data_IF_217815638451
#
_entry.id   IF_217815638451
#
_cell.length_a   1.000
_cell.length_b   1.000
_cell.length_c   1.000
_cell.angle_alpha   90.00
_cell.angle_beta   90.00
_cell.angle_gamma   90.00
#
_symmetry.space_group_name_H-M   'P 1'
#
loop_
_entity.id
_entity.type
_entity.pdbx_description
1 polymer ?
#
# COMPACT_ATOMS: atom_id res chain seq x y z
N UNK A 1 37.51 24.59 15.34
CA UNK A 1 36.55 25.18 16.55
C UNK A 1 36.84 23.45 17.21
N UNK A 2 37.26 23.49 18.43
CA UNK A 2 37.72 22.33 18.77
C UNK A 2 36.28 21.27 19.70
N UNK A 3 36.66 19.97 18.95
CA UNK A 3 36.11 18.96 19.94
C UNK A 3 35.83 18.45 21.17
N UNK A 4 35.13 19.87 21.93
CA UNK A 4 35.44 19.38 23.31
C UNK A 4 33.68 19.69 23.87
N UNK A 5 33.23 18.88 24.52
CA UNK A 5 32.26 18.52 25.27
C UNK A 5 30.73 18.80 24.54
N UNK A 6 30.38 17.33 24.07
CA UNK A 6 29.36 17.00 23.70
C UNK A 6 29.10 16.57 25.69
N UNK A 7 28.02 15.68 26.84
CA UNK A 7 28.02 15.52 28.18
C UNK A 7 28.64 13.84 27.54
N UNK A 8 29.59 13.65 28.30
CA UNK A 8 30.67 12.35 28.72
C UNK A 8 29.90 11.33 29.59
N UNK A 9 28.63 10.31 28.96
CA UNK A 9 28.28 9.75 30.11
C UNK A 9 28.96 8.37 30.40
N UNK A 10 30.04 8.10 29.05
CA UNK A 10 30.47 6.88 28.83
C UNK A 10 31.53 7.04 27.72
N UNK A 11 32.87 7.49 28.54
CA UNK A 11 33.66 8.61 27.01
C UNK A 11 34.60 7.69 26.22
N UNK A 12 34.33 5.98 26.37
CA UNK A 12 35.14 5.22 25.38
C UNK A 12 35.12 4.26 24.70
N UNK A 13 33.65 3.50 25.16
CA UNK A 13 32.83 2.11 24.32
C UNK A 13 31.95 2.85 23.53
N UNK A 14 31.53 4.18 23.77
CA UNK A 14 30.23 4.91 22.65
C UNK A 14 30.85 5.60 21.73
N UNK A 15 32.35 6.04 21.36
CA UNK A 15 32.68 6.32 20.12
C UNK A 15 32.83 4.99 19.07
N UNK A 16 33.18 4.21 19.94
CA UNK A 16 33.42 2.84 19.47
C UNK A 16 32.43 2.16 18.91
N UNK A 17 30.69 2.39 19.40
CA UNK A 17 30.03 1.43 18.86
C UNK A 17 28.97 2.76 17.75
N UNK A 18 29.36 3.70 17.77
CA UNK A 18 28.81 4.90 16.77
C UNK A 18 29.59 4.60 15.29
N UNK A 19 31.11 4.33 15.49
CA UNK A 19 32.28 3.80 14.30
C UNK A 19 31.97 2.67 13.94
N UNK A 20 31.47 1.48 14.84
CA UNK A 20 31.25 0.21 14.69
C UNK A 20 29.62 -0.10 13.59
N UNK A 21 28.56 0.77 13.44
CA UNK A 21 27.09 0.68 13.23
C UNK A 21 27.50 2.18 12.11
N UNK A 22 28.56 2.42 11.84
CA UNK A 22 29.04 3.45 10.01
C UNK A 22 28.56 4.50 10.57
N UNK A 23 28.36 5.37 11.43
CA UNK A 23 28.16 6.79 11.46
C UNK A 23 28.90 7.48 10.78
N UNK A 24 30.36 7.53 11.27
CA UNK A 24 31.53 8.32 10.75
C UNK A 24 31.69 8.37 8.96
N UNK A 25 31.47 6.82 8.82
CA UNK A 25 31.39 6.64 7.24
C UNK A 25 30.48 7.18 6.01
N UNK A 26 28.91 6.82 7.13
CA UNK A 26 27.78 7.48 6.35
C UNK A 26 28.13 8.73 6.19
N UNK A 27 28.47 9.64 7.36
CA UNK A 27 29.07 10.98 7.64
C UNK A 27 29.80 11.84 6.66
N UNK A 28 30.92 11.24 6.59
CA UNK A 28 31.76 11.12 5.42
C UNK A 28 31.31 10.90 3.66
N UNK A 29 30.46 9.98 3.94
CA UNK A 29 29.93 9.86 2.67
C UNK A 29 28.97 11.27 2.12
N UNK A 30 28.41 11.41 3.02
CA UNK A 30 26.93 12.64 3.15
C UNK A 30 27.71 13.85 2.50
N UNK A 31 28.72 13.89 3.37
CA UNK A 31 29.63 15.48 3.43
C UNK A 31 30.16 15.53 1.56
N UNK A 32 31.12 14.56 1.36
CA UNK A 32 31.52 14.37 -0.01
C UNK A 32 30.59 14.42 -1.03
N UNK A 33 29.12 13.83 -0.66
CA UNK A 33 28.49 13.90 -1.86
C UNK A 33 27.23 15.60 -1.63
N UNK A 34 27.45 16.10 -0.78
CA UNK A 34 27.05 17.52 -0.65
C UNK A 34 27.98 18.65 -0.95
N UNK A 35 29.05 17.92 -0.76
CA UNK A 35 30.18 19.03 -1.66
C UNK A 35 30.35 19.39 -3.16
N UNK A 36 29.84 17.26 -3.46
CA UNK A 36 30.16 17.44 -4.77
C UNK A 36 29.47 17.93 -5.67
N UNK A 37 28.23 18.25 -5.51
CA UNK A 37 26.70 17.87 -5.96
C UNK A 37 26.04 19.62 -5.56
N UNK A 38 27.37 20.44 -5.00
CA UNK A 38 26.44 22.19 -4.55
C UNK A 38 25.63 21.97 -3.99
N UNK A 39 24.90 20.61 -3.16
CA UNK A 39 23.26 20.38 -2.54
C UNK A 39 23.46 20.16 -1.08
N UNK A 40 22.63 20.69 0.08
CA UNK A 40 22.65 20.83 1.26
C UNK A 40 21.61 19.90 1.46
N UNK A 41 21.85 19.33 2.89
CA UNK A 41 20.93 18.77 3.67
C UNK A 41 19.41 18.84 3.22
N UNK A 42 19.04 20.19 3.68
CA UNK A 42 18.18 20.93 3.53
C UNK A 42 17.09 20.83 2.11
N UNK A 43 18.27 21.04 1.17
CA UNK A 43 17.58 21.03 -0.34
C UNK A 43 16.65 19.69 -0.52
N UNK A 44 16.67 18.43 0.35
CA UNK A 44 16.53 16.89 -0.05
C UNK A 44 14.98 16.82 0.31
N UNK A 45 14.17 16.21 -0.24
CA UNK A 45 12.36 16.24 0.08
C UNK A 45 11.98 14.96 0.54
N UNK A 46 13.01 13.90 0.11
CA UNK A 46 12.57 12.69 0.13
C UNK A 46 13.60 11.37 0.04
N UNK A 47 13.96 10.99 1.70
CA UNK A 47 14.50 10.64 2.35
C UNK A 47 14.80 8.65 1.96
N UNK A 48 15.23 7.73 1.47
CA UNK A 48 15.54 6.04 1.45
C UNK A 48 16.56 6.09 2.57
N UNK A 49 16.69 5.45 4.05
CA UNK A 49 17.52 5.70 4.63
C UNK A 49 17.79 3.79 4.66
N UNK A 50 18.89 3.43 5.85
CA UNK A 50 19.06 1.83 5.83
C UNK A 50 18.51 1.63 7.60
N UNK A 51 17.43 1.63 7.82
CA UNK A 51 16.95 1.37 9.36
C UNK A 51 16.70 -0.25 8.92
N UNK A 52 17.91 -1.07 9.69
CA UNK A 52 18.00 -2.38 9.37
C UNK A 52 17.39 -2.36 11.16
N UNK A 53 17.50 -1.28 11.94
CA UNK A 53 16.83 -1.28 13.39
C UNK A 53 16.54 0.43 13.60
N UNK A 54 15.33 0.45 14.47
CA UNK A 54 15.23 1.72 14.85
C UNK A 54 16.36 2.57 15.24
N UNK A 55 17.43 1.93 16.15
CA UNK A 55 18.51 2.83 16.84
C UNK A 55 19.43 3.58 15.39
N UNK A 56 19.44 2.51 14.38
CA UNK A 56 20.30 2.68 13.16
C UNK A 56 19.83 3.99 12.38
N UNK A 57 18.33 4.05 12.26
CA UNK A 57 17.36 5.45 11.63
C UNK A 57 17.68 6.32 12.74
N UNK A 58 17.63 5.92 13.86
CA UNK A 58 17.88 7.91 14.41
C UNK A 58 19.63 8.26 14.43
N UNK A 59 20.48 7.46 14.48
CA UNK A 59 21.68 7.78 14.43
C UNK A 59 22.06 8.58 12.81
N UNK A 60 21.07 8.43 11.64
CA UNK A 60 21.41 8.39 10.25
C UNK A 60 20.74 9.60 9.96
N UNK A 61 20.08 9.89 11.08
CA UNK A 61 19.57 11.81 10.86
C UNK A 61 20.59 12.47 10.89
N UNK A 62 21.24 12.59 12.17
CA UNK A 62 22.53 13.54 12.22
C UNK A 62 23.64 13.15 11.21
N UNK A 63 23.91 11.86 11.00
CA UNK A 63 25.18 10.96 9.98
C UNK A 63 25.05 12.03 9.04
N UNK A 64 23.54 11.99 8.56
CA UNK A 64 23.44 12.73 6.74
C UNK A 64 23.20 14.25 7.15
N UNK A 65 22.89 14.91 7.90
CA UNK A 65 23.18 16.19 8.00
C UNK A 65 21.30 17.00 8.35
N UNK A 66 20.54 16.00 8.04
CA UNK A 66 18.95 16.01 8.26
C UNK A 66 18.95 16.75 9.79
N UNK A 67 19.13 16.21 10.70
CA UNK A 67 19.50 17.16 11.81
C UNK A 67 20.85 17.57 12.49
N UNK A 68 20.87 18.32 13.71
CA UNK A 68 22.03 18.58 14.56
C UNK A 68 22.10 17.38 15.11
N UNK A 69 23.82 17.27 15.18
CA UNK A 69 24.06 16.23 16.53
C UNK A 69 23.40 16.06 17.91
N UNK A 70 22.81 15.34 18.70
CA UNK A 70 22.02 15.10 20.00
C UNK A 70 20.30 15.32 19.16
N UNK A 71 20.48 15.59 18.04
CA UNK A 71 18.60 16.63 18.03
C UNK A 71 18.04 15.48 17.35
N UNK A 72 17.66 14.29 16.98
CA UNK A 72 17.44 13.21 16.48
C UNK A 72 16.17 13.09 17.09
N UNK A 73 15.95 13.17 18.24
CA UNK A 73 15.05 12.73 18.60
C UNK A 73 13.71 13.97 18.89
N UNK A 74 14.55 14.89 19.06
CA UNK A 74 13.72 16.47 19.06
C UNK A 74 12.68 16.76 17.61
N UNK A 75 13.65 16.21 16.33
CA UNK A 75 13.35 16.06 14.89
C UNK A 75 12.01 14.79 14.95
N UNK A 76 11.84 13.70 15.57
CA UNK A 76 11.31 12.69 15.26
C UNK A 76 9.77 13.59 16.12
N UNK A 77 10.08 13.74 17.13
CA UNK A 77 8.75 14.64 18.24
C UNK A 77 7.95 15.47 17.69
N UNK A 78 8.98 16.63 16.56
CA UNK A 78 8.39 17.24 15.77
C UNK A 78 7.55 17.41 14.59
N UNK A 79 7.53 15.87 14.03
CA UNK A 79 7.16 15.39 13.24
C UNK A 79 8.00 15.54 11.95
N UNK A 80 9.12 16.21 11.70
CA UNK A 80 9.99 16.16 10.97
C UNK A 80 10.56 14.78 10.15
N UNK A 81 10.01 13.86 10.26
CA UNK A 81 10.76 12.80 9.30
C UNK A 81 9.65 12.27 8.40
N UNK A 82 8.50 12.54 8.72
CA UNK A 82 7.15 12.25 7.90
C UNK A 82 6.21 13.21 7.15
N UNK A 83 4.82 13.04 6.90
CA UNK A 83 4.24 13.92 5.62
C UNK A 83 4.15 15.46 6.60
N UNK A 84 4.13 16.32 6.20
CA UNK A 84 3.98 17.01 6.54
C UNK A 84 5.15 18.16 7.41
N UNK A 85 6.37 17.49 7.78
CA UNK A 85 7.47 17.70 8.36
C UNK A 85 8.29 18.23 7.51
N UNK A 86 9.64 18.66 7.76
CA UNK A 86 10.42 18.76 6.80
C UNK A 86 11.15 17.85 5.65
N UNK A 87 11.20 17.13 6.20
CA UNK A 87 11.69 15.56 5.20
C UNK A 87 10.59 14.34 5.38
N UNK A 88 10.29 14.19 4.48
CA UNK A 88 9.50 12.67 4.65
C UNK A 88 10.76 11.23 4.25
N UNK A 89 10.89 10.76 5.43
CA UNK A 89 11.90 9.78 5.55
C UNK A 89 11.03 8.49 5.35
N UNK A 90 11.95 7.24 4.72
CA UNK A 90 11.19 6.06 4.28
C UNK A 90 9.99 5.89 4.01
N UNK A 91 9.15 6.35 2.80
CA UNK A 91 8.03 6.53 2.84
C UNK A 91 7.34 5.14 2.47
N UNK A 92 8.43 4.32 1.60
CA UNK A 92 7.88 3.52 1.27
C UNK A 92 7.75 1.99 2.56
N UNK A 93 8.05 2.65 4.22
CA UNK A 93 7.84 1.87 5.26
C UNK A 93 9.26 1.28 5.50
N UNK A 94 10.24 1.75 4.73
CA UNK A 94 11.87 1.22 5.24
C UNK A 94 12.03 -0.49 5.55
N UNK A 95 12.79 -0.75 5.71
CA UNK A 95 13.84 -2.02 6.25
C UNK A 95 12.59 -2.55 7.19
N UNK A 96 12.60 -1.72 8.38
CA UNK A 96 11.73 -2.24 9.29
C UNK A 96 10.17 -3.02 8.89
N UNK A 97 9.69 -2.04 7.74
CA UNK A 97 8.21 -2.85 7.69
C UNK A 97 8.20 -3.70 6.52
N UNK A 98 9.51 -3.27 5.60
CA UNK A 98 9.58 -3.96 3.92
C UNK A 98 9.87 -5.20 4.07
N UNK A 99 10.63 -5.28 5.04
CA UNK A 99 11.92 -6.09 5.54
C UNK A 99 13.29 -6.15 4.72
N UNK A 100 14.42 -6.70 4.80
CA UNK A 100 15.56 -6.34 4.59
C UNK A 100 16.29 -7.80 3.52
N UNK A 101 15.62 -7.75 2.08
CA UNK A 101 16.58 -8.89 1.42
C UNK A 101 17.98 -8.12 1.10
N UNK A 102 18.79 -8.26 1.93
CA UNK A 102 20.03 -8.11 1.95
C UNK A 102 20.95 -7.14 0.51
N UNK A 103 20.75 -8.24 -0.89
CA UNK A 103 21.51 -7.83 -1.96
C UNK A 103 20.24 -6.92 -2.72
N UNK A 104 18.78 -6.94 -2.39
CA UNK A 104 18.07 -6.02 -3.29
C UNK A 104 17.57 -5.06 -2.36
N UNK A 105 17.96 -4.30 -0.78
CA UNK A 105 17.90 -3.08 -0.12
C UNK A 105 18.04 -2.39 -0.74
N UNK A 106 19.19 -2.51 -1.66
CA UNK A 106 19.94 -0.66 -2.49
C UNK A 106 18.86 -0.77 -3.55
N UNK A 107 18.66 -1.68 -4.38
CA UNK A 107 17.63 -1.34 -5.42
C UNK A 107 16.05 -0.88 -5.23
N UNK A 108 15.64 -1.79 -4.15
CA UNK A 108 14.19 -1.05 -3.53
C UNK A 108 13.87 0.04 -3.18
N UNK A 109 15.39 0.76 -2.67
CA UNK A 109 14.90 2.46 -2.12
C UNK A 109 15.42 3.25 -3.66
N UNK A 110 16.50 2.66 -4.33
CA UNK A 110 16.83 3.36 -5.42
C UNK A 110 15.26 3.44 -6.31
N UNK A 111 14.30 2.12 -7.06
CA UNK A 111 13.31 2.30 -7.33
C UNK A 111 12.36 3.24 -6.61
N UNK A 112 12.02 2.60 -5.12
CA UNK A 112 11.31 4.33 -4.69
C UNK A 112 11.38 5.30 -4.65
N UNK A 113 12.74 5.87 -4.67
CA UNK A 113 13.07 7.25 -5.14
C UNK A 113 12.77 7.84 -6.30
N UNK A 114 12.80 6.34 -7.49
CA UNK A 114 12.59 7.06 -8.91
C UNK A 114 11.17 7.38 -8.91
N UNK A 115 10.58 6.17 -8.61
CA UNK A 115 8.95 6.79 -8.17
C UNK A 115 8.30 7.85 -7.93
N UNK A 116 9.31 8.13 -6.65
CA UNK A 116 8.38 9.30 -5.54
C UNK A 116 8.91 10.62 -6.90
N UNK A 117 10.13 10.68 -7.30
CA UNK A 117 10.64 12.09 -7.89
C UNK A 117 10.03 11.77 -9.55
N UNK A 118 9.31 10.81 -10.04
CA UNK A 118 8.07 10.49 -11.25
C UNK A 118 6.44 10.89 -11.18
N UNK A 119 6.26 10.98 -9.89
CA UNK A 119 5.20 11.37 -9.43
C UNK A 119 4.26 10.04 -9.64
N UNK A 120 5.08 9.00 -9.64
CA UNK A 120 4.24 7.36 -9.58
C UNK A 120 4.21 6.56 -8.64
N UNK A 121 4.43 7.60 -6.77
CA UNK A 121 4.50 6.67 -6.08
C UNK A 121 3.24 6.21 -5.18
N UNK A 122 2.00 6.82 -5.92
CA UNK A 122 0.40 6.39 -5.23
C UNK A 122 0.23 7.23 -4.26
N UNK A 123 -0.24 6.80 -3.48
CA UNK A 123 -0.64 6.97 -1.87
C UNK A 123 0.39 7.25 -1.12
N UNK A 124 1.61 6.82 -1.48
CA UNK A 124 3.00 7.06 -0.55
C UNK A 124 3.62 8.37 -1.06
N UNK A 125 3.10 9.25 -2.31
CA UNK A 125 4.04 10.21 -3.17
C UNK A 125 3.86 11.37 -2.41
N UNK A 126 5.05 11.58 -1.76
CA UNK A 126 6.01 13.11 -1.66
C UNK A 126 5.01 14.18 -2.11
N UNK A 127 4.35 14.86 -1.71
CA UNK A 127 4.13 16.43 -2.97
C UNK A 127 5.23 17.46 -3.46
N UNK A 128 5.44 17.37 -4.81
CA UNK A 128 6.39 18.36 -4.52
C UNK A 128 7.64 18.06 -4.95
N UNK A 129 8.09 16.70 -4.57
CA UNK A 129 10.02 16.22 -4.12
C UNK A 129 10.64 16.31 -5.60
N UNK A 130 11.65 17.10 -5.51
CA UNK A 130 12.63 17.34 -6.77
C UNK A 130 14.15 16.91 -6.23
N UNK A 131 14.39 16.35 -4.98
CA UNK A 131 15.57 15.96 -5.02
C UNK A 131 15.45 14.58 -3.74
N UNK A 132 15.90 13.97 -4.15
CA UNK A 132 15.81 13.09 -3.21
C UNK A 132 17.33 11.95 -2.60
N UNK A 133 17.29 11.11 -1.71
CA UNK A 133 18.02 11.06 -0.74
C UNK A 133 18.20 9.15 -1.17
N UNK A 134 19.20 8.82 -0.96
CA UNK A 134 19.33 7.22 -0.46
C UNK A 134 20.62 7.10 0.02
N UNK A 135 20.62 6.44 1.12
CA UNK A 135 21.75 6.05 2.24
C UNK A 135 21.38 4.25 2.09
N UNK A 136 22.39 3.69 2.16
CA UNK A 136 22.48 2.22 1.64
C UNK A 136 23.71 2.18 3.00
N UNK A 137 23.91 1.23 3.76
CA UNK A 137 25.34 0.67 4.42
C UNK A 137 24.98 -0.90 4.76
N UNK A 138 26.08 -1.35 4.80
CA UNK A 138 26.78 -2.80 4.95
C UNK A 138 27.85 -2.94 5.89
N UNK A 139 27.61 -3.37 7.19
CA UNK A 139 28.07 -3.43 8.15
C UNK A 139 28.97 -4.65 7.74
N UNK A 140 30.33 -4.31 8.57
CA UNK A 140 31.66 -4.97 7.95
C UNK A 140 32.53 -3.98 6.58
N UNK A 141 31.60 -2.70 6.32
CA UNK A 141 32.66 -1.62 5.81
C UNK A 141 32.57 -1.13 4.52
N UNK A 142 31.12 -1.18 4.16
CA UNK A 142 30.69 -0.09 2.70
C UNK A 142 29.52 0.80 3.24
N UNK A 143 29.39 1.80 2.81
CA UNK A 143 28.25 2.81 2.55
C UNK A 143 28.34 3.62 1.17
N UNK A 144 27.00 3.92 1.02
CA UNK A 144 26.68 3.88 -0.65
C UNK A 144 25.76 5.36 -0.01
N UNK A 145 26.03 6.69 -0.80
CA UNK A 145 24.89 7.66 -0.47
C UNK A 145 25.07 8.15 -1.95
N UNK A 146 23.53 8.14 -2.14
CA UNK A 146 23.08 9.36 -3.69
C UNK A 146 22.31 10.32 -3.76
N UNK A 147 22.15 11.06 -4.46
CA UNK A 147 21.17 12.12 -5.07
C UNK A 147 20.69 11.59 -6.07
N UNK A 148 19.04 12.00 -6.01
CA UNK A 148 18.36 11.79 -7.23
C UNK A 148 17.40 12.95 -7.81
N UNK A 149 17.75 13.37 -9.31
CA UNK A 149 17.03 14.59 -9.73
C UNK A 149 16.37 13.90 -11.35
N UNK A 150 15.28 14.65 -11.35
CA UNK A 150 14.84 14.35 -12.27
C UNK A 150 15.62 14.97 -13.72
N UNK A 151 16.37 14.13 -14.84
CA UNK A 151 16.89 14.75 -15.57
C UNK A 151 16.83 16.22 -16.15
N UNK A 152 15.13 16.06 -16.20
CA UNK A 152 14.72 16.89 -17.88
C UNK A 152 13.21 17.23 -16.60
N UNK A 153 13.66 18.22 -15.74
CA UNK A 153 12.12 18.48 -15.00
C UNK A 153 11.17 19.07 -15.82
N UNK A 154 11.28 20.38 -16.30
CA UNK A 154 10.51 20.66 -17.61
C UNK A 154 9.78 19.64 -18.36
N UNK A 155 10.58 18.68 -18.95
CA UNK A 155 9.59 17.20 -19.66
C UNK A 155 8.70 16.89 -18.88
N UNK A 156 9.17 17.07 -17.57
CA UNK A 156 8.26 16.78 -16.21
C UNK A 156 6.91 17.18 -16.31
N UNK A 157 7.28 19.06 -15.89
CA UNK A 157 5.31 19.76 -16.11
C UNK A 157 5.05 19.49 -17.65
N UNK A 158 5.52 19.31 -18.46
CA UNK A 158 4.94 18.89 -19.63
C UNK A 158 4.06 17.91 -19.57
N UNK A 159 4.08 16.99 -19.02
CA UNK A 159 3.64 16.16 -18.59
C UNK A 159 2.42 16.17 -17.75
N UNK A 160 3.04 16.93 -16.68
CA UNK A 160 1.71 17.22 -16.05
C UNK A 160 0.14 18.81 -16.40
N UNK A 161 0.92 19.23 -18.10
CA UNK A 161 -0.38 19.80 -18.27
C UNK A 161 -1.10 18.62 -18.83
N UNK A 162 -1.16 17.68 -19.67
CA UNK A 162 -1.70 16.71 -19.28
C UNK A 162 -1.95 16.07 -18.25
N UNK A 163 -2.81 17.03 -17.05
CA UNK A 163 -3.42 16.77 -16.23
C UNK A 163 -3.73 15.00 -16.05
N UNK A 164 -2.84 14.26 -15.76
CA UNK A 164 -3.67 12.77 -14.93
C UNK A 164 -4.36 13.23 -13.75
N UNK A 165 -5.43 13.72 -14.30
CA UNK A 165 -6.35 13.50 -13.27
C UNK A 165 -6.33 12.23 -13.03
N UNK A 166 -5.63 11.62 -11.67
CA UNK A 166 -6.39 10.30 -10.90
C UNK A 166 -8.04 10.89 -10.81
N UNK A 167 -8.76 10.57 -12.22
CA UNK A 167 -10.17 10.33 -12.36
C UNK A 167 -9.46 8.48 -11.31
N UNK A 168 -9.64 8.73 -10.32
CA UNK A 168 -10.15 7.75 -9.30
C UNK A 168 -10.08 6.63 -10.38
N UNK A 169 -8.86 5.63 -10.14
CA UNK A 169 -8.18 4.97 -10.80
C UNK A 169 -9.05 3.81 -11.10
N UNK A 170 -9.93 3.51 -12.36
CA UNK A 170 -11.06 2.53 -12.78
C UNK A 170 -10.49 1.65 -11.99
N UNK A 171 -11.67 0.78 -10.72
CA UNK A 171 -11.21 0.29 -9.78
C UNK A 171 -11.23 -0.58 -10.32
N UNK A 172 -10.06 -1.39 -10.50
CA UNK A 172 -9.71 -2.49 -11.26
C UNK A 172 -10.43 -3.81 -10.45
N UNK A 173 -11.57 -4.43 -10.90
CA UNK A 173 -12.54 -5.37 -10.23
C UNK A 173 -11.52 -6.26 -10.04
N UNK A 174 -10.56 -6.60 -10.14
CA UNK A 174 -9.64 -7.68 -10.01
C UNK A 174 -8.37 -7.92 -8.70
N UNK A 175 -8.46 -6.06 -8.15
CA UNK A 175 -7.97 -5.98 -6.78
C UNK A 175 -8.72 -5.89 -5.77
N UNK A 176 -10.11 -6.36 -6.11
CA UNK A 176 -11.08 -7.09 -4.50
C UNK A 176 -10.77 -8.18 -4.41
N UNK A 177 -10.63 -8.76 -3.13
CA UNK A 177 -10.65 -10.24 -2.98
C UNK A 177 -12.58 -10.78 -3.31
N UNK A 178 -13.62 -9.90 -3.17
CA UNK A 178 -15.00 -10.26 -4.24
C UNK A 178 -14.34 -10.80 -5.09
N UNK A 179 -13.77 -10.66 -6.11
CA UNK A 179 -13.69 -10.67 -7.46
C UNK A 179 -14.01 -12.15 -7.53
N UNK A 180 -13.16 -13.12 -6.77
CA UNK A 180 -13.18 -14.62 -6.87
C UNK A 180 -14.87 -15.06 -6.78
N UNK A 181 -15.63 -14.33 -6.07
CA UNK A 181 -17.21 -14.57 -6.14
C UNK A 181 -17.73 -14.85 -6.77
N UNK A 182 -17.53 -13.51 -7.58
CA UNK A 182 -18.18 -13.25 -8.90
C UNK A 182 -17.89 -14.05 -10.28
N UNK A 183 -16.25 -14.23 -10.10
CA UNK A 183 -16.28 -15.38 -11.40
C UNK A 183 -16.88 -16.20 -11.01
N UNK A 184 -16.78 -16.98 -9.65
CA UNK A 184 -17.50 -18.04 -9.27
C UNK A 184 -19.11 -17.95 -10.09
N UNK A 185 -19.78 -17.19 -9.56
CA UNK A 185 -20.65 -17.00 -9.89
C UNK A 185 -21.57 -16.87 -11.15
N UNK A 186 -20.77 -16.14 -12.06
CA UNK A 186 -20.56 -16.08 -13.18
C UNK A 186 -20.43 -17.62 -13.95
N UNK A 187 -19.18 -18.57 -13.93
CA UNK A 187 -19.20 -19.14 -14.30
C UNK A 187 -20.20 -20.80 -14.18
N UNK A 188 -20.59 -20.79 -12.85
CA UNK A 188 -22.27 -21.39 -12.30
C UNK A 188 -23.41 -21.19 -13.35
N UNK A 189 -23.68 -19.29 -13.48
CA UNK A 189 -24.52 -19.36 -14.58
C UNK A 189 -24.57 -19.70 -15.89
N UNK A 190 -23.07 -19.92 -16.17
CA UNK A 190 -22.90 -20.41 -17.21
C UNK A 190 -23.31 -21.77 -17.88
N UNK A 191 -22.89 -22.35 -16.89
CA UNK A 191 -23.02 -23.68 -16.86
C UNK A 191 -24.32 -24.33 -16.88
N UNK A 192 -25.54 -23.89 -15.90
CA UNK A 192 -26.65 -23.77 -15.62
C UNK A 192 -27.37 -25.02 -15.20
N UNK A 193 -26.15 -26.01 -14.55
CA UNK A 193 -26.36 -27.17 -14.22
C UNK A 193 -27.87 -27.61 -13.32
N UNK A 194 -28.50 -26.61 -12.74
CA UNK A 194 -29.58 -26.43 -11.56
C UNK A 194 -30.72 -25.83 -11.97
N UNK A 195 -31.01 -25.16 -13.65
CA UNK A 195 -32.12 -24.36 -13.53
C UNK A 195 -31.58 -22.70 -13.22
N UNK A 196 -30.60 -22.49 -12.47
CA UNK A 196 -29.81 -21.34 -11.27
C UNK A 196 -31.06 -20.15 -11.52
N UNK A 197 -30.97 -19.89 -12.99
CA UNK A 197 -31.29 -18.69 -13.44
C UNK A 197 -33.46 -18.76 -13.38
N UNK A 198 -33.81 -19.06 -13.89
CA UNK A 198 -35.14 -19.40 -13.44
C UNK A 198 -35.50 -19.54 -12.04
N UNK A 199 -34.97 -20.00 -11.17
CA UNK A 199 -35.79 -20.10 -9.59
C UNK A 199 -34.85 -18.72 -8.53
N UNK A 200 -33.76 -18.02 -9.17
CA UNK A 200 -33.38 -16.80 -8.71
C UNK A 200 -34.02 -15.36 -9.52
N UNK A 201 -33.99 -15.47 -10.69
CA UNK A 201 -34.69 -14.75 -11.69
C UNK A 201 -35.19 -13.12 -11.26
N UNK A 202 -33.57 -12.12 -11.08
CA UNK A 202 -34.06 -11.07 -10.57
C UNK A 202 -32.24 -10.56 -11.43
N UNK A 203 -32.38 -8.83 -10.98
CA UNK A 203 -31.21 -8.11 -10.97
C UNK A 203 -30.46 -7.74 -9.30
N UNK A 204 -29.19 -8.38 -9.02
CA UNK A 204 -28.93 -8.66 -7.75
C UNK A 204 -27.73 -7.43 -8.01
N UNK A 205 -27.65 -6.58 -6.67
CA UNK A 205 -26.26 -5.20 -6.67
C UNK A 205 -25.96 -5.75 -5.24
N UNK A 206 -23.90 -5.92 -5.50
CA UNK A 206 -23.25 -5.93 -4.50
C UNK A 206 -22.56 -4.62 -4.32
N UNK A 207 -22.57 -4.10 -3.47
CA UNK A 207 -22.09 -2.76 -2.84
C UNK A 207 -21.20 -3.15 -1.97
N UNK A 208 -19.52 -3.56 -2.44
CA UNK A 208 -18.50 -4.16 -1.33
C UNK A 208 -17.73 -2.50 -1.06
N UNK A 209 -17.30 -2.65 0.51
CA UNK A 209 -16.99 -1.87 1.25
C UNK A 209 -15.65 -2.13 1.65
N UNK A 210 -14.84 -1.11 1.94
CA UNK A 210 -13.35 -1.25 2.29
C UNK A 210 -13.05 -2.10 1.80
N UNK A 211 -12.70 -2.07 0.20
CA UNK A 211 -12.02 -2.66 -0.72
C UNK A 211 -10.12 -2.46 -0.37
N UNK A 212 -9.78 -3.18 -1.84
CA UNK A 212 -8.14 -2.21 -1.81
C UNK A 212 -8.78 -0.87 -1.57
N UNK A 213 -7.04 -0.53 -1.08
CA UNK A 213 -7.14 0.87 -0.75
C UNK A 213 -8.11 1.64 0.03
N UNK A 214 -9.48 1.08 0.69
CA UNK A 214 -10.44 1.41 0.88
C UNK A 214 -11.51 1.78 -0.01
N UNK A 215 -11.92 1.77 -1.02
CA UNK A 215 -12.24 1.50 -2.20
C UNK A 215 -13.56 1.31 -1.95
N UNK A 216 -14.79 1.80 -2.41
CA UNK A 216 -16.19 0.56 -2.58
C UNK A 216 -15.62 0.12 -3.77
N UNK A 217 -16.73 -0.89 -4.12
CA UNK A 217 -16.63 -1.74 -5.57
C UNK A 217 -18.24 -2.05 -5.62
N UNK A 218 -18.57 -1.72 -7.11
CA UNK A 218 -19.99 -2.37 -7.42
C UNK A 218 -20.57 -2.96 -8.12
N UNK A 219 -21.24 -4.38 -8.08
CA UNK A 219 -21.43 -5.13 -9.00
C UNK A 219 -22.84 -5.43 -8.81
N UNK A 220 -23.03 -5.58 -10.18
CA UNK A 220 -24.11 -5.82 -11.01
C UNK A 220 -24.20 -7.24 -11.27
N UNK A 221 -25.13 -8.55 -11.06
CA UNK A 221 -25.27 -9.91 -11.63
C UNK A 221 -27.00 -9.63 -12.32
N UNK A 222 -26.79 -9.68 -13.78
CA UNK A 222 -28.27 -9.89 -14.24
C UNK A 222 -28.49 -11.00 -14.14
N UNK A 223 -29.70 -11.90 -13.60
CA UNK A 223 -29.88 -13.23 -14.00
C UNK A 223 -31.71 -13.40 -14.43
N UNK A 224 -31.82 -12.32 -14.92
CA UNK A 224 -33.17 -12.04 -15.41
C UNK A 224 -33.39 -13.12 -16.80
N UNK A 225 -32.71 -12.87 -17.57
CA UNK A 225 -32.48 -13.72 -18.86
C UNK A 225 -31.34 -14.67 -19.30
N UNK A 226 -31.98 -15.87 -20.39
CA UNK A 226 -30.12 -16.42 -20.91
C UNK A 226 -29.52 -17.06 -19.58
N UNK A 227 -28.29 -17.15 -20.08
CA UNK A 227 -27.00 -17.47 -19.30
C UNK A 227 -26.55 -16.78 -18.28
N UNK A 228 -27.23 -15.41 -17.56
CA UNK A 228 -26.66 -14.18 -16.30
C UNK A 228 -25.66 -13.59 -16.99
N UNK A 229 -25.87 -12.67 -16.30
CA UNK A 229 -23.96 -11.81 -16.64
C UNK A 229 -23.32 -11.33 -15.43
N UNK A 230 -22.46 -10.74 -14.94
CA UNK A 230 -21.75 -10.38 -14.02
C UNK A 230 -20.97 -8.73 -14.56
N UNK A 231 -21.48 -7.91 -13.96
CA UNK A 231 -20.99 -6.39 -14.04
C UNK A 231 -20.43 -5.77 -13.33
N UNK A 232 -19.29 -5.37 -13.25
CA UNK A 232 -18.41 -4.24 -12.62
C UNK A 232 -18.86 -3.03 -12.86
N UNK A 233 -19.39 -2.01 -12.17
CA UNK A 233 -19.87 -0.81 -11.95
C UNK A 233 -21.04 -0.72 -13.34
N UNK A 234 -21.82 -2.35 -13.25
CA UNK A 234 -23.02 -2.11 -13.97
C UNK A 234 -23.92 -0.84 -13.98
N UNK A 235 -24.74 -0.66 -15.08
CA UNK A 235 -26.26 0.72 -14.87
C UNK A 235 -27.10 0.17 -14.80
N UNK A 236 -27.48 -1.26 -15.01
CA UNK A 236 -28.79 -1.98 -14.79
C UNK A 236 -29.85 -1.54 -13.13
N UNK A 237 -31.14 -1.12 -13.28
CA UNK A 237 -31.68 -1.34 -11.68
C UNK A 237 -31.51 -2.72 -11.34
N UNK A 238 -30.79 -2.74 -9.82
CA UNK A 238 -30.93 -3.74 -8.97
C UNK A 238 -32.45 -3.99 -8.75
N UNK A 239 -32.79 -5.38 -8.22
CA UNK A 239 -34.23 -5.19 -7.34
C UNK A 239 -33.78 -5.64 -6.22
N UNK A 240 -32.42 -5.93 -5.81
CA UNK A 240 -32.19 -6.05 -4.17
C UNK A 240 -30.73 -6.11 -4.71
N UNK A 241 -30.17 -5.09 -3.47
CA UNK A 241 -28.48 -4.47 -3.54
C UNK A 241 -28.01 -4.94 -1.67
N UNK A 242 -27.04 -5.73 -1.94
CA UNK A 242 -26.59 -6.66 -1.35
C UNK A 242 -24.80 -5.27 -0.88
N UNK A 243 -24.73 -5.16 0.97
CA UNK A 243 -23.77 -4.06 1.37
C UNK A 243 -23.31 -4.84 2.30
N UNK A 244 -21.21 -4.96 2.02
CA UNK A 244 -20.78 -5.68 3.00
C UNK A 244 -19.46 -5.60 2.50
N UNK A 245 -18.71 -6.16 3.66
CA UNK A 245 -17.27 -5.82 3.54
C UNK A 245 -16.53 -6.62 2.75
N UNK A 246 -15.60 -6.12 2.08
CA UNK A 246 -14.77 -6.88 0.88
C UNK A 246 -13.67 -7.91 1.75
N UNK A 247 -13.49 -8.10 3.20
CA UNK A 247 -13.02 -9.03 4.35
C UNK A 247 -14.19 -9.86 4.64
N UNK A 248 -15.26 -9.66 4.80
CA UNK A 248 -16.46 -10.46 5.34
C UNK A 248 -16.96 -11.51 3.85
N UNK A 249 -16.44 -10.84 2.53
CA UNK A 249 -16.71 -11.84 1.82
C UNK A 249 -16.28 -13.12 1.84
N UNK A 250 -14.98 -12.92 1.88
CA UNK A 250 -13.62 -13.88 1.70
C UNK A 250 -14.62 -15.43 2.80
N UNK A 251 -14.63 -14.14 4.18
CA UNK A 251 -15.32 -15.67 5.02
C UNK A 251 -16.60 -15.89 4.85
N UNK A 252 -17.83 -15.54 3.73
CA UNK A 252 -19.05 -16.19 3.49
C UNK A 252 -18.48 -17.19 2.35
N UNK A 253 -17.91 -16.90 1.63
CA UNK A 253 -17.34 -17.96 0.50
C UNK A 253 -16.51 -19.27 1.59
N UNK A 254 -15.85 -18.83 1.80
CA UNK A 254 -14.87 -20.08 2.90
C UNK A 254 -15.63 -20.71 3.48
N UNK A 255 -16.86 -20.23 4.36
CA UNK A 255 -17.93 -20.92 4.57
C UNK A 255 -17.69 -20.39 6.58
N UNK A 256 -16.88 -19.93 6.93
CA UNK A 256 -16.10 -19.09 8.00
C UNK A 256 -17.72 -18.30 8.80
N UNK A 257 -18.45 -17.52 7.73
CA UNK A 257 -19.23 -16.76 8.06
C UNK A 257 -20.84 -17.06 7.80
N UNK A 258 -21.57 -17.44 8.45
CA UNK A 258 -22.70 -17.84 8.67
C UNK A 258 -23.79 -16.54 7.70
N UNK A 259 -24.71 -16.45 6.86
CA UNK A 259 -24.83 -15.66 5.97
C UNK A 259 -25.95 -14.91 7.12
N UNK A 260 -26.96 -15.39 7.20
CA UNK A 260 -27.93 -15.20 8.22
C UNK A 260 -27.33 -14.82 9.46
N UNK A 261 -26.62 -15.17 10.06
CA UNK A 261 -25.44 -14.47 11.53
C UNK A 261 -24.87 -13.41 10.87
N UNK A 262 -24.26 -13.10 9.70
CA UNK A 262 -23.82 -11.99 9.07
C UNK A 262 -25.06 -10.78 9.02
N UNK A 263 -25.95 -11.45 8.80
CA UNK A 263 -27.06 -10.01 8.48
C UNK A 263 -27.63 -9.58 9.97
N UNK A 264 -28.25 -10.74 11.09
CA UNK A 264 -28.47 -10.16 12.48
C UNK A 264 -27.51 -9.43 13.15
N UNK A 265 -26.25 -9.64 12.41
CA UNK A 265 -24.85 -8.89 13.08
C UNK A 265 -24.71 -7.37 12.40
N UNK A 266 -25.74 -7.05 11.57
CA UNK A 266 -24.88 -6.06 10.99
C UNK A 266 -23.51 -6.05 9.95
N UNK A 267 -23.43 -7.01 9.62
CA UNK A 267 -22.39 -6.97 8.73
C UNK A 267 -22.23 -7.26 7.08
N UNK A 268 -23.54 -7.78 6.83
CA UNK A 268 -24.55 -7.52 5.86
C UNK A 268 -25.72 -6.86 5.77
N UNK A 269 -26.04 -5.46 4.74
CA UNK A 269 -26.89 -4.93 4.85
C UNK A 269 -27.55 -5.16 3.20
N UNK A 270 -28.73 -5.20 3.60
CA UNK A 270 -29.64 -5.79 2.14
C UNK A 270 -30.52 -4.68 1.77
N UNK A 271 -31.14 -4.35 1.16
CA UNK A 271 -31.84 -3.25 0.56
C UNK A 271 -32.73 -3.81 -0.67
N UNK A 272 -33.94 -3.73 -0.88
CA UNK A 272 -34.67 -3.67 -1.95
C UNK A 272 -35.42 -4.91 -1.48
N UNK A 273 -36.18 -5.75 -2.46
CA UNK A 273 -36.97 -6.76 -2.97
C UNK A 273 -36.05 -7.97 -1.95
N UNK A 274 -36.64 -8.31 -0.38
CA UNK A 274 -36.41 -9.33 0.54
C UNK A 274 -36.56 -10.71 -0.12
N UNK A 275 -37.31 -11.09 -1.06
CA UNK A 275 -38.21 -12.08 -1.19
C UNK A 275 -36.75 -12.86 -2.19
N UNK A 276 -36.58 -11.52 -2.86
CA UNK A 276 -35.63 -12.40 -4.27
C UNK A 276 -34.43 -12.00 -3.63
N UNK A 277 -33.88 -11.58 -2.40
CA UNK A 277 -32.99 -11.52 -1.68
C UNK A 277 -32.88 -12.91 -0.29
N UNK A 278 -33.74 -13.54 -0.18
CA UNK A 278 -33.85 -14.58 0.29
C UNK A 278 -33.50 -15.88 -0.73
N UNK A 279 -34.21 -16.08 -1.73
CA UNK A 279 -33.52 -17.22 -2.81
C UNK A 279 -32.23 -16.84 -3.27
N UNK A 280 -31.73 -16.04 -3.29
CA UNK A 280 -30.20 -15.67 -3.49
C UNK A 280 -29.12 -16.21 -2.46
N UNK A 281 -29.55 -16.53 -0.89
CA UNK A 281 -28.76 -16.81 -0.15
C UNK A 281 -29.26 -18.12 0.16
N UNK A 282 -30.64 -18.84 -0.32
CA UNK A 282 -30.50 -20.40 -0.39
C UNK A 282 -29.90 -21.14 -1.09
N UNK A 283 -29.94 -20.18 -2.57
CA UNK A 283 -28.85 -20.55 -3.32
C UNK A 283 -27.40 -20.93 -3.30
N UNK A 284 -27.06 -19.93 -2.66
CA UNK A 284 -25.43 -20.02 -2.04
C UNK A 284 -25.08 -21.04 -1.15
N UNK A 285 -26.49 -21.16 -0.18
CA UNK A 285 -26.32 -22.55 0.59
C UNK A 285 -26.00 -23.79 -0.09
N UNK A 286 -26.76 -23.81 -1.25
CA UNK A 286 -26.45 -25.03 -1.99
C UNK A 286 -25.33 -25.06 -2.98
N UNK A 287 -25.12 -24.07 -3.48
CA UNK A 287 -23.51 -24.19 -4.66
C UNK A 287 -22.40 -24.22 -3.60
N UNK A 288 -22.70 -23.93 -2.46
CA UNK A 288 -21.75 -24.80 -1.08
C UNK A 288 -21.41 -25.53 -0.91
N UNK A 289 -22.23 -26.65 -1.01
CA UNK A 289 -22.09 -28.19 -1.06
C UNK A 289 -21.08 -28.72 -2.35
N UNK A 290 -21.09 -27.84 -3.54
CA UNK A 290 -20.76 -28.24 -4.78
C UNK A 290 -19.10 -27.47 -4.47
N UNK A 291 -18.81 -26.61 -4.07
CA UNK A 291 -17.68 -26.16 -4.09
C UNK A 291 -17.25 -26.89 -3.00
N UNK A 292 -17.34 -27.17 -2.21
CA UNK A 292 -16.86 -28.61 -1.18
C UNK A 292 -16.32 -29.87 -2.16
N UNK A 293 -17.11 -29.96 -3.04
CA UNK A 293 -16.74 -31.60 -3.61
C UNK A 293 -15.93 -31.22 -4.33
N UNK A 294 -15.73 -29.89 -5.29
CA UNK A 294 -14.40 -29.60 -6.12
C UNK A 294 -13.27 -29.12 -5.39
N UNK A 295 -12.80 -28.98 -3.63
CA UNK A 295 -12.16 -29.13 -3.29
C UNK A 295 -11.76 -30.35 -2.88
N UNK A 296 -12.64 -31.33 -2.63
CA UNK A 296 -12.04 -32.29 -2.17
C UNK A 296 -11.38 -33.74 -3.53
N UNK A 297 -11.48 -33.21 -4.56
CA UNK A 297 -10.96 -33.50 -5.90
C UNK A 297 -9.47 -32.96 -6.64
N UNK A 298 -9.45 -31.91 -5.21
CA UNK A 298 -8.00 -31.36 -5.78
C UNK A 298 -6.85 -32.04 -4.43
#
# INVERSE_FOLDING_TARGET
MNRQELPNMFGYTTLFAFENVGYDMTKTAADKLYQKTHHKPQDVDVVELHDCFSANELITYEALGLCPPGKAGEMIEMGNNTYGGQYVINPSGGLISKGHPLGATGWLQCAELCWQLRGLAGRRQVPGAKLALQHNIGLGGAVVVALYKLGFPEAASMRSSVQLNYTDSAVDPDDFKASILFKALEAAMQTDDDNLIERVRGVYAFKVRNGPNGKEGYWIINAKTGKGSVEFNGKAKPDVTFIMDDADIVDLISGKLNPQKAFFQGKIKIQGNMGLAMKLTDLQRRAKSRIDEFRSKL
#
